data_IF_132443663787
#
_entry.id   IF_132443663787
#
_cell.length_a   1.000
_cell.length_b   1.000
_cell.length_c   1.000
_cell.angle_alpha   90.00
_cell.angle_beta   90.00
_cell.angle_gamma   90.00
#
_symmetry.space_group_name_H-M   'P 1'
#
loop_
_entity.id
_entity.type
_entity.pdbx_description
1 polymer ?
#
# COMPACT_ATOMS: atom_id res chain seq x y z
N UNK A 1 -57.55 8.30 4.73
CA UNK A 1 -56.84 7.52 4.18
C UNK A 1 -55.18 8.19 3.98
N UNK A 2 -54.89 8.30 5.45
CA UNK A 2 -53.39 8.60 5.59
C UNK A 2 -52.31 8.17 4.75
N UNK A 3 -51.57 8.58 3.21
CA UNK A 3 -50.45 8.09 2.92
C UNK A 3 -49.66 8.03 3.99
N UNK A 4 -49.14 7.29 4.37
CA UNK A 4 -47.98 7.18 5.33
C UNK A 4 -46.87 7.00 4.38
N UNK A 5 -46.00 8.25 4.30
CA UNK A 5 -44.86 8.22 3.15
C UNK A 5 -43.95 6.92 3.76
N UNK A 6 -42.83 6.34 3.11
CA UNK A 6 -41.97 5.43 4.18
C UNK A 6 -40.95 7.00 4.75
N UNK A 7 -40.79 6.35 5.94
CA UNK A 7 -39.83 6.85 6.59
C UNK A 7 -38.07 6.43 6.01
N UNK A 8 -37.82 7.20 5.30
CA UNK A 8 -36.19 7.08 4.95
C UNK A 8 -35.76 7.12 6.27
N UNK A 9 -34.85 6.28 6.62
CA UNK A 9 -34.12 6.73 7.80
C UNK A 9 -33.45 6.99 7.65
N UNK A 10 -33.03 8.20 8.37
CA UNK A 10 -32.44 9.46 8.76
C UNK A 10 -30.54 8.97 9.51
N UNK A 11 -31.03 7.80 9.99
CA UNK A 11 -29.84 7.10 10.59
C UNK A 11 -28.63 6.71 9.80
N UNK A 12 -29.28 5.99 8.51
CA UNK A 12 -27.89 5.78 7.39
C UNK A 12 -27.27 6.16 6.74
N UNK A 13 -28.11 7.33 6.31
CA UNK A 13 -27.43 8.54 5.55
C UNK A 13 -26.26 9.11 6.32
N UNK A 14 -26.47 9.11 7.83
CA UNK A 14 -25.56 9.97 8.98
C UNK A 14 -24.35 9.33 8.58
N UNK A 15 -24.25 7.68 8.68
CA UNK A 15 -23.49 6.90 9.22
C UNK A 15 -22.60 6.46 8.03
N UNK A 16 -23.14 6.32 6.85
CA UNK A 16 -22.66 6.53 5.20
C UNK A 16 -21.32 7.67 5.26
N UNK A 17 -22.33 8.79 5.40
CA UNK A 17 -21.56 10.24 5.15
C UNK A 17 -20.11 10.10 6.31
N UNK A 18 -20.36 9.84 7.47
CA UNK A 18 -19.38 9.76 8.51
C UNK A 18 -18.36 8.57 7.76
N UNK A 19 -18.56 7.66 7.22
CA UNK A 19 -17.53 6.72 6.89
C UNK A 19 -16.76 7.05 5.72
N UNK A 20 -17.26 7.30 5.16
CA UNK A 20 -16.75 8.30 3.78
C UNK A 20 -15.66 9.64 3.98
N UNK A 21 -16.24 10.65 5.44
CA UNK A 21 -15.70 11.39 5.54
C UNK A 21 -14.06 11.33 6.58
N UNK A 22 -14.19 9.55 7.54
CA UNK A 22 -13.15 9.66 8.24
C UNK A 22 -12.55 8.50 7.12
N UNK A 23 -12.66 8.30 5.96
CA UNK A 23 -11.72 8.13 4.72
C UNK A 23 -11.17 8.43 4.40
N UNK A 24 -11.60 9.89 3.72
CA UNK A 24 -11.11 10.87 3.31
C UNK A 24 -9.79 11.68 4.26
N UNK A 25 -10.60 11.70 5.48
CA UNK A 25 -8.90 12.56 6.67
C UNK A 25 -7.84 11.37 6.65
N UNK A 26 -8.08 10.18 6.97
CA UNK A 26 -7.22 9.05 7.28
C UNK A 26 -6.31 8.52 5.93
N UNK A 27 -7.18 8.95 4.10
CA UNK A 27 -6.47 8.86 2.92
C UNK A 27 -5.45 9.97 2.54
N UNK A 28 -5.97 11.49 3.31
CA UNK A 28 -5.34 12.41 3.27
C UNK A 28 -3.96 12.79 4.34
N UNK A 29 -3.98 11.91 5.37
CA UNK A 29 -3.29 12.06 6.26
C UNK A 29 -2.35 11.13 5.50
N UNK A 30 -2.37 10.19 4.93
CA UNK A 30 -1.80 8.73 4.23
C UNK A 30 -0.87 9.59 3.18
N UNK A 31 -1.93 10.08 2.71
CA UNK A 31 -0.70 10.74 1.32
C UNK A 31 0.23 11.84 2.03
N UNK A 32 -0.18 12.60 2.46
CA UNK A 32 0.74 13.52 3.45
C UNK A 32 2.15 12.80 3.80
N UNK A 33 1.85 11.77 4.91
CA UNK A 33 2.44 11.17 5.48
C UNK A 33 3.82 10.78 4.51
N UNK A 34 3.22 9.61 3.25
CA UNK A 34 4.33 8.85 2.37
C UNK A 34 4.49 10.17 1.27
N UNK A 35 3.87 10.88 1.15
CA UNK A 35 4.81 12.18 0.09
C UNK A 35 6.01 12.41 0.94
N UNK A 36 5.76 13.04 2.54
CA UNK A 36 6.99 13.07 3.24
C UNK A 36 8.48 12.46 3.35
N UNK A 37 7.45 11.13 3.30
CA UNK A 37 8.77 9.74 3.17
C UNK A 37 9.45 9.96 1.58
N UNK A 38 8.06 10.20 0.81
CA UNK A 38 9.19 9.99 -0.77
C UNK A 38 10.26 11.51 -0.85
N UNK A 39 9.71 12.23 -0.28
CA UNK A 39 10.69 13.68 -0.25
C UNK A 39 12.07 12.79 0.66
N UNK A 40 12.27 12.51 1.69
CA UNK A 40 13.14 11.79 2.52
C UNK A 40 14.10 11.01 1.97
N UNK A 41 13.13 9.90 1.20
CA UNK A 41 13.96 8.63 0.31
C UNK A 41 14.61 9.36 -0.69
N UNK A 42 14.33 10.29 -1.07
CA UNK A 42 14.61 11.14 -2.98
C UNK A 42 16.08 11.71 -1.65
N UNK A 43 15.91 12.31 -0.87
CA UNK A 43 17.43 13.51 -0.06
C UNK A 43 18.23 12.48 0.60
N UNK A 44 17.89 11.16 1.25
CA UNK A 44 19.00 10.52 2.25
C UNK A 44 19.50 9.56 1.30
N UNK A 45 20.95 9.55 1.67
CA UNK A 45 21.82 8.15 1.00
C UNK A 45 21.58 7.17 1.83
N UNK A 46 20.60 6.83 3.02
CA UNK A 46 20.80 6.00 3.92
C UNK A 46 20.65 4.44 3.18
N UNK A 47 20.31 4.44 1.66
CA UNK A 47 20.13 2.83 1.16
C UNK A 47 21.02 3.44 -0.28
N UNK A 48 21.77 1.98 -0.50
CA UNK A 48 22.12 1.79 -1.59
C UNK A 48 21.00 2.07 -2.98
N UNK A 49 21.59 2.58 -3.96
CA UNK A 49 21.14 3.06 -5.23
C UNK A 49 19.71 2.67 -5.47
N UNK A 50 20.50 1.18 -6.05
CA UNK A 50 19.31 0.28 -6.49
C UNK A 50 17.72 0.13 -5.56
N UNK A 51 18.33 -0.08 -4.17
CA UNK A 51 17.37 -0.54 -3.37
C UNK A 51 16.13 0.77 -2.80
N UNK A 52 17.56 2.04 -3.12
CA UNK A 52 16.61 3.51 -3.07
C UNK A 52 15.75 3.67 -4.40
N UNK A 53 15.75 3.32 -5.71
CA UNK A 53 15.27 2.90 -6.78
C UNK A 53 13.31 2.16 -6.52
N UNK A 54 14.22 0.75 -6.10
CA UNK A 54 12.66 0.12 -6.10
C UNK A 54 11.73 0.46 -4.69
N UNK A 55 12.66 1.10 -3.56
CA UNK A 55 11.67 1.79 -2.64
C UNK A 55 10.60 3.14 -2.91
N UNK A 56 11.57 3.67 -3.55
CA UNK A 56 11.15 4.79 -4.34
C UNK A 56 9.36 4.74 -4.95
N UNK A 57 9.69 3.36 -6.01
CA UNK A 57 8.74 2.79 -6.70
C UNK A 57 7.57 2.48 -5.95
N UNK A 58 7.87 1.14 -4.90
CA UNK A 58 7.13 0.78 -3.98
C UNK A 58 6.07 1.43 -3.13
N UNK A 59 6.95 3.19 -2.72
CA UNK A 59 6.22 4.22 -1.74
C UNK A 59 5.29 4.85 -2.66
N UNK A 60 5.96 4.72 -4.06
CA UNK A 60 4.98 5.52 -5.10
C UNK A 60 3.62 4.73 -5.66
N UNK A 61 3.53 3.24 -5.26
CA UNK A 61 2.44 2.35 -5.54
C UNK A 61 1.54 2.86 -4.33
N UNK A 62 2.13 2.46 -3.07
CA UNK A 62 1.20 2.92 -1.81
C UNK A 62 0.41 4.20 -2.29
N UNK A 63 0.94 5.42 -2.71
CA UNK A 63 0.48 6.74 -2.94
C UNK A 63 -0.86 6.45 -3.94
N UNK A 64 -0.39 5.86 -4.91
CA UNK A 64 -1.05 5.60 -6.00
C UNK A 64 -2.28 5.36 -6.02
N UNK A 65 -2.59 4.07 -4.48
CA UNK A 65 -3.28 3.41 -3.78
C UNK A 65 -4.41 4.21 -2.81
N UNK A 66 -3.41 5.68 -2.17
CA UNK A 66 -4.05 6.55 -1.22
C UNK A 66 -4.96 7.45 -2.55
N UNK A 67 -4.55 7.57 -3.85
CA UNK A 67 -5.17 8.37 -4.42
C UNK A 67 -6.12 8.34 -5.32
N UNK A 68 -6.31 6.93 -5.54
CA UNK A 68 -7.52 6.14 -5.91
C UNK A 68 -8.42 6.16 -4.66
N UNK A 69 -7.78 5.78 -3.54
CA UNK A 69 -8.86 5.78 -2.40
C UNK A 69 -9.59 7.50 -2.62
N UNK A 70 -8.58 8.89 -2.07
CA UNK A 70 -9.29 9.73 -2.12
C UNK A 70 -10.43 9.94 -3.51
N UNK A 71 -10.43 9.42 -4.35
CA UNK A 71 -10.97 9.60 -5.51
C UNK A 71 -12.84 9.05 -4.98
N UNK A 72 -12.15 7.54 -4.85
CA UNK A 72 -13.72 7.18 -4.04
C UNK A 72 -14.43 7.88 -3.21
N UNK A 73 -13.38 8.16 -2.27
CA UNK A 73 -14.04 8.89 -1.01
C UNK A 73 -14.51 10.52 -1.41
N UNK A 74 -14.17 10.61 -2.17
CA UNK A 74 -14.87 12.15 -2.84
C UNK A 74 -16.12 12.07 -3.25
N UNK A 75 -16.11 11.03 -4.08
CA UNK A 75 -17.25 10.31 -4.72
C UNK A 75 -18.43 9.78 -3.89
N UNK A 76 -18.03 9.04 -3.26
CA UNK A 76 -19.06 8.61 -2.02
C UNK A 76 -19.94 9.67 -1.19
N UNK A 77 -18.60 10.57 -0.68
CA UNK A 77 -19.83 11.91 -0.22
C UNK A 77 -20.48 13.03 -0.73
N UNK A 78 -19.99 12.79 -2.64
CA UNK A 78 -20.69 13.89 -3.36
C UNK A 78 -21.60 12.66 -3.42
N UNK A 79 -22.09 11.03 -3.69
CA UNK A 79 -23.49 10.19 -3.85
C UNK A 79 -23.84 10.40 -2.53
N UNK A 80 -23.58 11.01 -1.45
CA UNK A 80 -23.96 10.79 -0.38
C UNK A 80 -25.18 12.19 -0.09
N UNK A 81 -25.09 12.98 -0.58
CA UNK A 81 -25.48 13.89 -1.11
C UNK A 81 -26.47 13.81 -2.19
N UNK A 82 -26.25 14.08 -3.08
CA UNK A 82 -27.44 14.22 -4.40
C UNK A 82 -27.66 12.76 -5.05
N UNK A 83 -27.78 11.74 -4.51
CA UNK A 83 -28.11 10.18 -5.11
C UNK A 83 -29.04 9.46 -4.46
N UNK A 84 -30.08 9.46 -5.41
CA UNK A 84 -31.25 8.40 -4.66
C UNK A 84 -30.39 7.15 -4.24
N UNK A 85 -31.02 6.99 -3.25
CA UNK A 85 -30.23 5.21 -2.61
C UNK A 85 -30.70 3.69 -3.48
N UNK A 86 -29.54 2.73 -4.32
CA UNK A 86 -30.07 2.51 -5.36
C UNK A 86 -31.07 1.14 -5.02
N UNK A 87 -31.98 1.24 -5.96
CA UNK A 87 -33.36 0.16 -6.03
C UNK A 87 -32.16 -1.28 -5.81
N UNK A 88 -32.68 -2.28 -4.41
CA UNK A 88 -31.58 -3.33 -4.65
C UNK A 88 -32.25 -4.85 -5.92
N UNK A 89 -33.79 -4.21 -6.63
CA UNK A 89 -33.72 -5.21 -7.64
C UNK A 89 -33.14 -4.91 -9.12
N UNK A 90 -32.62 -3.77 -8.66
CA UNK A 90 -31.46 -3.35 -10.28
C UNK A 90 -30.17 -4.11 -10.03
N UNK A 91 -30.03 -5.39 -11.09
CA UNK A 91 -28.51 -5.36 -11.32
C UNK A 91 -27.41 -4.46 -11.73
N UNK A 92 -26.57 -4.28 -11.27
CA UNK A 92 -25.57 -3.46 -11.87
C UNK A 92 -24.43 -4.27 -12.72
N UNK A 93 -24.40 -4.12 -13.65
CA UNK A 93 -23.28 -4.34 -14.66
C UNK A 93 -21.95 -4.14 -14.26
N UNK A 94 -21.01 -5.56 -13.52
CA UNK A 94 -19.91 -5.51 -12.90
C UNK A 94 -18.95 -4.43 -13.92
N UNK A 95 -19.23 -4.43 -15.01
CA UNK A 95 -18.56 -3.32 -16.21
C UNK A 95 -18.93 -2.03 -15.76
N UNK A 96 -19.57 -1.53 -14.80
CA UNK A 96 -19.61 -0.36 -15.08
C UNK A 96 -19.37 0.14 -13.61
N UNK A 97 -19.03 -0.85 -12.57
CA UNK A 97 -18.64 -0.39 -11.46
C UNK A 97 -16.96 0.06 -11.04
N UNK A 98 -16.83 1.43 -11.02
CA UNK A 98 -15.52 1.73 -10.81
C UNK A 98 -15.37 1.78 -9.16
N UNK A 99 -14.19 1.85 -8.96
CA UNK A 99 -13.77 1.96 -7.36
C UNK A 99 -13.99 0.81 -6.27
N UNK A 100 -14.79 -0.15 -7.15
CA UNK A 100 -15.21 -1.13 -6.74
C UNK A 100 -14.40 -2.02 -5.70
N UNK A 101 -13.31 -2.26 -5.91
CA UNK A 101 -12.42 -2.82 -5.27
C UNK A 101 -11.69 -2.12 -4.27
N UNK A 102 -10.92 -2.26 -3.07
CA UNK A 102 -10.42 -1.44 -2.05
C UNK A 102 -8.95 -1.72 -2.23
N UNK A 103 -8.50 -2.05 -3.69
CA UNK A 103 -6.93 -1.87 -4.03
C UNK A 103 -7.27 -2.44 -5.69
N UNK A 104 -7.41 -1.56 -6.43
CA UNK A 104 -6.94 -2.10 -8.18
C UNK A 104 -5.75 -3.20 -8.24
N UNK A 105 -6.64 -4.46 -8.88
CA UNK A 105 -5.77 -5.51 -9.26
C UNK A 105 -4.35 -5.14 -9.84
N UNK A 106 -3.97 -3.75 -10.86
CA UNK A 106 -2.96 -3.73 -11.33
C UNK A 106 -1.89 -2.51 -9.80
N UNK A 107 -2.26 -2.72 -8.65
CA UNK A 107 -1.68 -2.18 -7.69
C UNK A 107 -1.13 -3.15 -6.90
N UNK A 108 -2.51 -3.91 -7.08
CA UNK A 108 -2.03 -4.97 -6.11
C UNK A 108 -0.89 -6.49 -6.71
N UNK A 109 -0.35 -6.20 -8.13
CA UNK A 109 0.74 -6.69 -8.87
C UNK A 109 1.88 -6.30 -8.40
N UNK A 110 1.95 -4.88 -7.89
CA UNK A 110 3.08 -3.79 -7.66
C UNK A 110 3.52 -4.16 -6.78
N UNK A 111 2.42 -4.66 -5.56
CA UNK A 111 3.26 -5.22 -4.31
C UNK A 111 3.41 -6.48 -3.82
N UNK A 112 3.46 -6.95 -5.28
CA UNK A 112 4.43 -8.45 -5.46
C UNK A 112 5.49 -7.87 -5.78
N UNK A 113 5.43 -7.43 -6.86
CA UNK A 113 6.76 -7.03 -7.82
C UNK A 113 7.51 -5.78 -7.29
N UNK A 114 7.53 -5.04 -6.53
CA UNK A 114 8.62 -4.49 -6.21
C UNK A 114 9.56 -5.16 -4.93
N UNK A 115 8.31 -5.69 -3.82
CA UNK A 115 9.53 -6.96 -3.21
C UNK A 115 10.00 -8.00 -3.45
N UNK A 116 9.63 -8.59 -4.71
CA UNK A 116 10.44 -9.63 -5.59
C UNK A 116 11.27 -9.18 -5.91
N UNK A 117 11.34 -7.88 -6.93
CA UNK A 117 12.79 -6.95 -7.17
C UNK A 117 13.82 -6.73 -5.85
N UNK A 118 13.64 -6.59 -4.96
CA UNK A 118 14.15 -6.01 -3.51
C UNK A 118 14.81 -7.63 -3.41
N UNK A 119 13.74 -8.56 -3.17
CA UNK A 119 14.73 -9.77 -2.82
C UNK A 119 15.93 -10.43 -3.77
N UNK A 120 15.33 -10.06 -5.32
CA UNK A 120 16.28 -10.45 -6.16
C UNK A 120 17.81 -9.53 -6.22
N UNK A 121 17.77 -8.26 -6.00
CA UNK A 121 18.64 -7.26 -5.93
C UNK A 121 19.38 -7.59 -4.52
N UNK A 122 18.66 -7.86 -3.46
CA UNK A 122 19.47 -8.26 -2.18
C UNK A 122 20.04 -9.81 -2.24
N UNK A 123 19.66 -10.49 -2.70
CA UNK A 123 20.13 -11.62 -3.15
C UNK A 123 21.33 -11.57 -4.25
N UNK A 124 21.26 -10.84 -5.17
CA UNK A 124 22.79 -10.49 -5.85
C UNK A 124 23.68 -9.56 -4.92
N UNK A 125 23.36 -8.68 -4.27
CA UNK A 125 24.44 -8.00 -3.01
C UNK A 125 24.73 -9.26 -2.04
N UNK A 126 24.22 -9.82 -1.83
CA UNK A 126 24.63 -10.56 -0.75
C UNK A 126 25.37 -11.77 -1.13
N UNK A 127 25.39 -12.16 -2.69
CA UNK A 127 26.46 -13.05 -3.62
C UNK A 127 27.69 -12.50 -3.95
N UNK A 128 27.88 -11.15 -4.28
CA UNK A 128 28.54 -10.27 -4.92
C UNK A 128 28.92 -9.17 -4.38
N UNK A 129 28.76 -9.39 -2.68
CA UNK A 129 29.13 -8.46 -1.68
C UNK A 129 30.79 -7.59 -1.96
N UNK A 130 31.46 -8.34 -2.47
CA UNK A 130 32.60 -7.55 -3.02
C UNK A 130 32.87 -6.80 -3.93
N UNK A 131 31.97 -7.23 -4.82
CA UNK A 131 31.82 -6.50 -6.09
C UNK A 131 30.98 -5.58 -6.81
N UNK A 132 29.80 -5.89 -6.15
CA UNK A 132 28.46 -5.09 -5.93
C UNK A 132 28.04 -3.47 -6.04
N UNK A 133 29.15 -2.73 -5.22
CA UNK A 133 29.55 -1.33 -5.49
C UNK A 133 29.91 -0.83 -7.02
N UNK A 134 30.85 -1.99 -7.39
CA UNK A 134 31.44 -1.60 -8.70
C UNK A 134 30.81 -2.07 -9.85
N UNK A 135 30.05 -2.78 -9.66
CA UNK A 135 29.04 -3.70 -10.97
C UNK A 135 27.77 -2.33 -10.79
N UNK A 136 27.56 -1.03 -11.07
CA UNK A 136 26.81 -0.16 -10.95
C UNK A 136 25.98 0.31 -11.75
N UNK A 137 24.90 -0.70 -12.21
CA UNK A 137 23.98 -0.65 -12.95
C UNK A 137 22.23 0.14 -12.57
N UNK A 138 21.85 1.00 -12.07
CA UNK A 138 21.11 1.79 -11.48
C UNK A 138 20.22 1.83 -12.54
N UNK A 139 20.53 2.04 -13.45
CA UNK A 139 19.72 2.44 -15.36
C UNK A 139 19.06 1.20 -15.49
N UNK A 140 19.47 -0.92 -15.33
CA UNK A 140 18.39 -1.23 -15.22
C UNK A 140 17.26 -1.64 -14.05
N UNK A 141 17.59 -0.82 -12.75
CA UNK A 141 16.28 -1.05 -11.83
C UNK A 141 15.67 0.07 -11.84
N UNK A 142 15.82 0.71 -13.19
CA UNK A 142 15.03 2.03 -13.28
C UNK A 142 14.18 1.88 -14.67
N UNK A 143 14.40 0.91 -15.36
CA UNK A 143 14.00 0.70 -16.50
C UNK A 143 12.91 -0.85 -15.99
N UNK A 144 13.62 -1.79 -15.39
CA UNK A 144 12.74 -2.53 -14.54
C UNK A 144 11.74 -2.50 -13.99
N UNK A 145 11.73 -1.47 -12.91
CA UNK A 145 10.63 -0.64 -11.59
C UNK A 145 9.78 0.18 -13.12
N UNK A 146 10.17 0.96 -13.97
CA UNK A 146 9.22 1.74 -14.64
C UNK A 146 8.32 1.01 -16.01
N UNK A 147 8.79 -0.27 -16.20
CA UNK A 147 8.12 -1.64 -17.07
C UNK A 147 7.17 -1.90 -16.32
N UNK A 148 7.13 -2.41 -14.73
CA UNK A 148 6.40 -2.75 -13.93
C UNK A 148 4.63 -1.88 -14.28
N UNK A 149 5.10 -0.61 -14.34
CA UNK A 149 4.28 0.62 -14.24
C UNK A 149 2.72 0.46 -15.02
N UNK A 150 2.98 -0.67 -16.38
CA UNK A 150 2.27 -0.38 -17.80
C UNK A 150 0.63 -1.52 -17.33
N UNK A 151 0.79 -2.02 -16.47
CA UNK A 151 -0.64 -2.69 -16.18
C UNK A 151 -1.50 -1.21 -15.85
N UNK A 152 -1.24 -0.39 -14.71
CA UNK A 152 -2.04 0.64 -14.27
C UNK A 152 -1.87 1.50 -15.10
N UNK A 153 -0.94 1.79 -15.78
CA UNK A 153 -0.98 2.64 -17.08
C UNK A 153 -2.12 2.09 -17.77
N UNK A 154 -2.74 1.33 -18.23
CA UNK A 154 -3.16 0.45 -19.39
C UNK A 154 -4.44 0.74 -18.58
N UNK A 155 -4.73 0.24 -17.29
CA UNK A 155 -6.22 0.46 -17.00
C UNK A 155 -6.21 1.64 -16.58
N UNK A 156 -5.81 2.52 -16.43
CA UNK A 156 -5.94 4.00 -16.22
C UNK A 156 -6.40 4.56 -17.30
N UNK A 157 -6.27 4.61 -18.57
CA UNK A 157 -6.24 4.25 -19.81
C UNK A 157 -7.58 3.94 -20.44
N UNK A 158 -8.02 2.52 -20.15
CA UNK A 158 -9.01 1.95 -20.15
C UNK A 158 -10.06 2.83 -19.38
N UNK A 159 -10.14 2.96 -18.16
CA UNK A 159 -10.96 3.54 -17.32
C UNK A 159 -11.48 5.15 -18.25
N UNK A 160 -10.21 6.13 -18.38
CA UNK A 160 -10.35 7.30 -19.26
C UNK A 160 -11.28 7.34 -20.39
N UNK A 161 -11.37 6.23 -21.12
CA UNK A 161 -11.59 6.06 -23.00
C UNK A 161 -13.41 5.20 -22.56
N UNK A 162 -13.58 4.90 -21.08
CA UNK A 162 -14.95 4.37 -21.01
C UNK A 162 -16.11 5.67 -20.45
N UNK A 163 -15.93 6.52 -20.24
CA UNK A 163 -16.14 8.17 -20.32
C UNK A 163 -18.00 8.16 -19.73
N UNK A 164 -18.19 7.05 -18.92
CA UNK A 164 -19.44 6.97 -18.31
C UNK A 164 -19.02 7.21 -16.25
N UNK A 165 -20.17 7.83 -15.92
CA UNK A 165 -19.99 8.10 -14.25
C UNK A 165 -20.50 6.60 -13.57
N UNK A 166 -19.23 6.63 -12.83
CA UNK A 166 -19.21 5.46 -11.95
C UNK A 166 -21.15 5.10 -11.37
N UNK A 167 -21.44 4.11 -11.47
CA UNK A 167 -22.87 3.59 -10.90
C UNK A 167 -22.79 4.05 -9.29
N UNK A 168 -23.66 3.71 -8.66
CA UNK A 168 -24.00 4.18 -7.20
C UNK A 168 -23.02 3.07 -6.26
N UNK A 169 -21.92 3.81 -5.84
CA UNK A 169 -20.68 2.59 -5.17
C UNK A 169 -21.67 1.73 -4.45
N UNK A 170 -22.14 2.24 -3.65
CA UNK A 170 -23.71 0.98 -2.44
C UNK A 170 -24.07 -0.57 -3.57
N UNK A 171 -24.44 0.23 -4.83
CA UNK A 171 -25.04 -0.88 -5.93
C UNK A 171 -23.65 -1.64 -6.37
N UNK A 172 -22.77 -1.01 -6.54
CA UNK A 172 -21.50 -2.16 -7.19
C UNK A 172 -20.63 -2.88 -5.74
N UNK A 173 -20.96 -3.16 -4.47
CA UNK A 173 -20.43 -3.07 -3.26
C UNK A 173 -21.75 -4.40 -3.33
N UNK A 174 -23.04 -4.06 -3.48
CA UNK A 174 -24.02 -5.21 -3.41
C UNK A 174 -23.81 -6.14 -4.81
N UNK A 175 -23.42 -6.03 -5.64
CA UNK A 175 -22.93 -6.85 -7.11
C UNK A 175 -21.95 -7.72 -6.68
N UNK A 176 -20.54 -7.37 -6.27
CA UNK A 176 -19.55 -7.61 -5.43
C UNK A 176 -20.49 -8.96 -4.47
N UNK A 177 -21.12 -8.41 -3.92
CA UNK A 177 -21.56 -9.88 -2.40
C UNK A 177 -22.33 -11.08 -3.69
N UNK A 178 -22.43 -10.83 -4.74
CA UNK A 178 -22.76 -12.35 -6.04
C UNK A 178 -21.44 -13.25 -5.66
N UNK A 179 -20.02 -12.54 -5.75
CA UNK A 179 -19.17 -13.28 -5.61
C UNK A 179 -18.61 -13.87 -4.78
N UNK A 180 -18.08 -15.13 -4.16
CA UNK A 180 -17.71 -15.88 -3.35
C UNK A 180 -16.49 -15.17 -2.64
N UNK A 181 -15.99 -15.67 -1.35
CA UNK A 181 -15.58 -14.59 -0.44
C UNK A 181 -13.80 -14.79 -0.96
N UNK A 182 -13.70 -16.06 -2.04
CA UNK A 182 -12.13 -16.04 -2.11
C UNK A 182 -11.92 -15.31 -3.49
N UNK A 183 -12.79 -15.33 -4.43
CA UNK A 183 -12.67 -14.85 -5.74
C UNK A 183 -12.35 -13.44 -5.58
N UNK A 184 -13.58 -12.53 -4.42
CA UNK A 184 -13.33 -11.20 -4.23
C UNK A 184 -11.78 -10.92 -3.42
N UNK A 185 -11.27 -11.69 -2.47
CA UNK A 185 -9.98 -11.36 -1.93
C UNK A 185 -9.17 -12.06 -2.65
N UNK A 186 -8.87 -12.46 -3.51
CA UNK A 186 -7.67 -13.68 -4.00
C UNK A 186 -6.72 -12.63 -4.38
N UNK A 187 -6.52 -11.46 -4.95
CA UNK A 187 -5.24 -10.46 -4.56
C UNK A 187 -4.69 -10.36 -3.56
N UNK A 188 -6.05 -10.31 -2.19
CA UNK A 188 -5.07 -10.07 -0.77
C UNK A 188 -4.44 -11.41 -0.05
N UNK A 189 -4.96 -12.29 -0.31
CA UNK A 189 -4.76 -13.62 0.02
C UNK A 189 -3.08 -14.12 -0.66
N UNK A 190 -3.01 -13.99 -2.00
CA UNK A 190 -1.65 -13.81 -3.12
C UNK A 190 -0.85 -12.97 -2.43
N UNK A 191 -0.74 -11.85 -2.45
CA UNK A 191 -0.40 -10.82 -1.66
C UNK A 191 0.73 -10.95 -0.18
N UNK A 192 -0.68 -11.55 0.52
CA UNK A 192 -0.24 -12.05 2.31
C UNK A 192 1.03 -13.44 1.87
N UNK A 193 0.33 -14.10 1.36
CA UNK A 193 1.64 -15.77 0.97
C UNK A 193 2.71 -14.89 0.76
N UNK A 194 3.18 -13.94 -1.00
CA UNK A 194 3.85 -13.59 -1.04
C UNK A 194 4.98 -12.93 -0.39
N UNK A 195 3.97 -12.19 0.01
CA UNK A 195 4.81 -11.49 1.62
C UNK A 195 5.52 -12.26 2.53
N UNK A 196 4.83 -13.04 3.29
CA UNK A 196 5.01 -14.47 4.29
C UNK A 196 6.55 -14.73 3.50
N UNK A 197 6.96 -15.37 2.25
CA UNK A 197 7.65 -15.90 1.59
C UNK A 197 8.98 -15.20 1.55
N UNK A 198 8.56 -13.85 1.08
CA UNK A 198 9.24 -13.30 0.74
C UNK A 198 10.36 -12.45 1.99
N UNK A 199 9.29 -12.96 3.00
CA UNK A 199 9.84 -12.28 4.50
C UNK A 199 10.91 -13.06 5.09
N UNK A 200 10.53 -14.56 4.90
CA UNK A 200 11.13 -15.43 5.63
C UNK A 200 12.64 -15.73 4.19
N UNK A 201 12.63 -14.97 3.37
CA UNK A 201 13.83 -15.27 2.07
C UNK A 201 14.75 -13.80 2.95
N UNK A 202 14.09 -12.82 3.16
CA UNK A 202 14.69 -11.81 4.03
C UNK A 202 15.31 -12.32 5.51
N UNK A 203 14.38 -12.75 6.09
CA UNK A 203 15.31 -13.54 7.17
C UNK A 203 16.49 -14.74 6.95
N UNK A 204 16.17 -15.43 6.03
CA UNK A 204 17.37 -16.57 5.26
C UNK A 204 18.85 -15.54 5.21
N UNK A 205 18.31 -14.49 4.11
CA UNK A 205 19.17 -13.86 3.56
C UNK A 205 20.34 -12.83 5.10
N UNK A 206 19.65 -12.45 5.79
CA UNK A 206 20.35 -11.84 7.38
C UNK A 206 20.99 -12.73 8.21
N UNK A 207 21.00 -14.17 8.00
CA UNK A 207 21.59 -14.94 8.78
C UNK A 207 22.59 -15.56 8.30
N UNK A 208 22.67 -15.60 6.63
CA UNK A 208 23.17 -16.01 6.11
C UNK A 208 24.86 -15.07 6.27
N UNK A 209 24.09 -13.77 5.56
CA UNK A 209 25.71 -12.60 5.94
C UNK A 209 25.65 -12.15 7.10
N UNK A 210 25.16 -12.85 8.26
CA UNK A 210 25.91 -12.41 9.77
C UNK A 210 26.79 -13.34 9.51
N UNK A 211 26.36 -14.65 9.19
CA UNK A 211 27.69 -16.04 9.47
C UNK A 211 28.83 -15.54 8.33
N UNK A 212 28.50 -14.75 7.42
CA UNK A 212 29.33 -14.31 7.07
C UNK A 212 30.17 -13.29 7.42
N UNK A 213 29.61 -12.35 7.91
CA UNK A 213 30.52 -11.44 8.69
C UNK A 213 31.33 -11.69 9.71
N UNK A 214 30.96 -12.72 10.50
CA UNK A 214 31.42 -13.36 11.61
C UNK A 214 32.50 -14.24 10.92
N UNK A 215 32.62 -14.97 9.90
CA UNK A 215 33.64 -15.53 9.45
C UNK A 215 34.72 -14.40 8.94
N UNK A 216 34.51 -13.33 8.02
CA UNK A 216 35.31 -12.42 8.03
C UNK A 216 36.57 -11.44 9.16
N UNK A 217 35.39 -11.21 10.14
CA UNK A 217 35.95 -10.93 11.03
C UNK A 217 37.42 -11.67 11.83
N UNK A 218 36.92 -12.91 11.25
CA UNK A 218 38.53 -13.30 12.07
C UNK A 218 39.31 -14.04 11.04
N UNK A 219 38.92 -13.53 9.52
CA UNK A 219 39.94 -14.46 9.00
C UNK A 219 40.16 -13.21 7.67
N UNK A 220 39.66 -12.08 7.32
CA UNK A 220 40.25 -10.88 6.44
C UNK A 220 39.94 -10.17 6.90
N UNK A 221 41.18 -8.97 6.64
CA UNK A 221 41.09 -7.16 7.60
C UNK A 221 40.79 -6.34 6.12
N UNK A 222 39.95 -7.00 5.38
CA UNK A 222 39.20 -5.25 4.68
C UNK A 222 38.08 -4.54 4.71
N UNK A 223 38.13 -3.64 5.29
CA UNK A 223 36.83 -2.65 6.02
C UNK A 223 35.93 -2.66 4.90
N UNK A 224 36.04 -2.37 3.57
CA UNK A 224 35.08 -2.25 2.86
C UNK A 224 34.18 -3.04 2.89
N UNK A 225 34.45 -4.84 2.58
CA UNK A 225 33.84 -5.69 2.56
C UNK A 225 32.82 -5.57 4.03
N UNK A 226 33.20 -5.56 5.15
CA UNK A 226 32.12 -5.55 6.12
C UNK A 226 31.52 -4.99 6.47
N UNK A 227 32.03 -3.32 5.53
CA UNK A 227 30.71 -2.11 5.53
C UNK A 227 29.78 -2.81 4.93
N UNK A 228 29.82 -3.54 3.83
CA UNK A 228 28.55 -3.54 2.40
C UNK A 228 27.93 -5.39 3.61
N UNK A 229 28.21 -5.93 4.08
CA UNK A 229 27.92 -6.97 5.06
C UNK A 229 26.75 -6.18 5.97
N UNK A 230 27.35 -5.45 6.92
CA UNK A 230 26.63 -4.83 8.05
C UNK A 230 25.40 -4.37 7.42
N UNK A 231 25.50 -3.91 5.71
CA UNK A 231 24.53 -2.43 5.24
C UNK A 231 23.54 -4.00 4.93
N UNK A 232 23.45 -4.72 4.05
CA UNK A 232 22.91 -5.62 3.88
C UNK A 232 22.03 -6.48 5.08
N UNK A 233 22.89 -6.58 6.27
CA UNK A 233 22.59 -7.38 7.64
C UNK A 233 20.79 -6.56 7.57
N UNK A 234 21.28 -4.80 7.79
CA UNK A 234 20.21 -3.96 8.07
C UNK A 234 19.28 -3.56 7.62
N UNK A 235 19.81 -4.28 6.29
CA UNK A 235 18.87 -4.13 4.90
C UNK A 235 17.59 -5.13 4.80
N UNK A 236 18.18 -6.19 5.23
CA UNK A 236 17.34 -7.94 5.39
C UNK A 236 16.05 -7.38 6.22
N UNK A 237 16.72 -7.38 7.45
CA UNK A 237 16.06 -7.01 8.71
C UNK A 237 14.74 -5.77 8.67
N UNK A 238 15.17 -4.66 8.01
CA UNK A 238 14.37 -3.51 7.46
C UNK A 238 13.46 -4.62 6.54
N UNK A 239 13.41 -5.13 5.65
CA UNK A 239 12.70 -5.68 4.18
C UNK A 239 11.98 -6.57 5.19
N UNK A 240 12.47 -7.37 5.90
CA UNK A 240 11.84 -8.29 6.70
C UNK A 240 10.60 -7.94 7.49
N UNK A 241 10.82 -6.98 8.42
CA UNK A 241 9.86 -6.37 9.05
C UNK A 241 8.81 -5.81 8.36
N UNK A 242 9.55 -5.15 7.18
CA UNK A 242 8.44 -4.38 6.32
C UNK A 242 7.44 -5.37 5.38
N UNK A 243 7.61 -6.36 5.23
CA UNK A 243 6.85 -7.51 4.23
C UNK A 243 6.15 -8.12 5.90
N UNK A 244 6.87 -8.68 7.05
CA UNK A 244 5.82 -8.73 7.84
C UNK A 244 4.52 -7.92 7.91
N UNK A 245 4.93 -6.35 8.13
CA UNK A 245 3.93 -5.30 7.96
C UNK A 245 2.22 -5.89 6.74
N UNK A 246 3.02 -5.84 5.76
CA UNK A 246 2.18 -6.49 4.44
C UNK A 246 1.50 -7.64 4.54
N UNK A 247 2.47 -8.47 5.18
CA UNK A 247 1.28 -9.86 5.47
C UNK A 247 0.52 -9.77 6.19
N UNK A 248 0.97 -9.10 7.64
CA UNK A 248 -0.57 -9.24 9.27
C UNK A 248 -1.34 -7.82 8.10
N UNK A 249 -1.66 -6.78 7.78
CA UNK A 249 -2.44 -6.51 6.88
C UNK A 249 -3.28 -6.60 5.99
N UNK A 250 -2.49 -7.47 4.87
CA UNK A 250 -3.52 -8.27 3.80
C UNK A 250 -3.80 -9.18 4.07
N UNK A 251 -3.35 -10.30 5.23
CA UNK A 251 -4.18 -11.10 6.14
C UNK A 251 -5.32 -10.84 7.39
N UNK A 252 -5.16 -9.64 7.27
CA UNK A 252 -6.72 -8.86 8.39
C UNK A 252 -7.77 -8.60 7.61
N UNK A 253 -7.52 -8.25 6.43
CA UNK A 253 -8.31 -7.91 5.41
C UNK A 253 -9.07 -8.77 5.09
N UNK A 254 -8.57 -10.06 4.73
CA UNK A 254 -9.37 -11.70 4.24
C UNK A 254 -10.16 -11.97 5.48
N UNK A 255 -9.86 -12.12 6.95
CA UNK A 255 -10.09 -12.22 8.29
C UNK A 255 -11.47 -11.23 8.28
N UNK A 256 -11.31 -10.08 8.13
CA UNK A 256 -12.20 -8.90 8.02
C UNK A 256 -13.50 -9.53 7.40
N UNK A 257 -12.95 -9.60 5.94
CA UNK A 257 -14.14 -9.76 4.98
C UNK A 257 -14.62 -11.31 5.24
N UNK A 258 -14.13 -12.33 5.74
CA UNK A 258 -14.66 -13.50 5.90
C UNK A 258 -15.88 -13.48 7.18
N UNK A 259 -15.06 -12.45 8.42
CA UNK A 259 -15.94 -12.34 9.65
C UNK A 259 -17.53 -11.37 8.99
N UNK A 260 -17.44 -10.97 8.52
CA UNK A 260 -18.57 -9.71 7.87
C UNK A 260 -19.36 -10.81 7.29
N UNK A 261 -19.21 -11.84 6.72
CA UNK A 261 -20.66 -12.74 5.92
C UNK A 261 -21.36 -13.55 6.73
N UNK A 262 -22.10 -13.32 7.47
CA UNK A 262 -23.06 -13.91 8.60
C UNK A 262 -23.61 -14.50 7.69
N UNK A 263 -24.64 -15.59 7.60
CA UNK A 263 -25.51 -16.62 6.76
C UNK A 263 -26.51 -16.21 6.97
N UNK A 264 -27.00 -15.19 7.79
CA UNK A 264 -28.70 -14.79 8.06
C UNK A 264 -28.80 -13.46 7.80
N UNK A 265 -27.75 -12.25 6.97
CA UNK A 265 -28.14 -10.94 6.97
C UNK A 265 -28.74 -10.43 5.83
N UNK A 266 -29.62 -9.53 6.49
CA UNK A 266 -30.09 -8.69 5.12
C UNK A 266 -28.59 -7.79 4.25
N UNK A 267 -28.76 -8.92 2.63
CA UNK A 267 -27.56 -8.41 2.06
C UNK A 267 -27.10 -6.96 1.95
N UNK A 268 -28.10 -5.60 1.97
CA UNK A 268 -28.09 -4.40 2.32
C UNK A 268 -26.51 -4.20 3.51
N UNK A 269 -27.14 -4.79 4.38
CA UNK A 269 -26.08 -4.33 5.75
C UNK A 269 -24.85 -5.12 5.74
N UNK A 270 -24.62 -6.05 4.96
CA UNK A 270 -23.65 -6.61 5.15
C UNK A 270 -22.69 -5.55 3.99
N UNK A 271 -23.31 -4.64 2.78
CA UNK A 271 -22.56 -4.12 1.83
C UNK A 271 -22.06 -2.97 2.33
N UNK A 272 -23.26 -2.31 3.95
CA UNK A 272 -23.02 -1.04 4.25
C UNK A 272 -21.61 -1.24 5.24
N UNK A 273 -20.86 -2.45 5.81
CA UNK A 273 -20.32 -2.99 6.64
C UNK A 273 -19.22 -3.17 5.82
N UNK A 274 -19.27 -3.53 4.75
CA UNK A 274 -18.36 -3.51 4.00
C UNK A 274 -17.33 -2.46 3.58
N UNK A 275 -18.08 -1.51 3.89
CA UNK A 275 -17.33 0.19 3.54
C UNK A 275 -16.14 0.21 4.57
N UNK A 276 -16.21 -0.43 5.80
CA UNK A 276 -15.21 -0.23 6.74
C UNK A 276 -14.00 -0.76 6.41
N UNK A 277 -13.90 -1.99 5.01
CA UNK A 277 -12.77 -1.88 4.53
C UNK A 277 -11.92 -1.19 4.19
N UNK A 278 -12.79 -0.44 3.57
CA UNK A 278 -11.70 0.69 3.10
C UNK A 278 -11.25 1.73 3.98
N UNK A 279 -11.18 1.38 4.85
CA UNK A 279 -11.09 2.47 6.06
C UNK A 279 -8.99 1.16 6.37
N UNK A 280 -8.95 -0.10 6.23
CA UNK A 280 -7.77 -0.73 6.76
C UNK A 280 -6.68 -0.30 5.90
N UNK A 281 -6.78 -0.09 4.31
CA UNK A 281 -5.88 0.34 3.96
C UNK A 281 -4.87 1.67 3.67
N UNK A 282 -5.82 2.86 3.86
CA UNK A 282 -5.41 4.06 4.71
C UNK A 282 -4.43 3.85 5.25
N UNK A 283 -4.92 3.12 6.91
CA UNK A 283 -4.55 2.83 8.13
C UNK A 283 -2.82 1.90 7.66
N UNK A 284 -2.90 1.41 7.00
CA UNK A 284 -1.83 1.00 6.35
C UNK A 284 -0.37 1.21 6.01
N UNK A 285 -0.91 2.24 5.19
CA UNK A 285 -0.62 3.17 4.37
C UNK A 285 0.29 4.18 4.89
N UNK A 286 -0.41 4.66 6.20
CA UNK A 286 -0.13 5.79 7.41
C UNK A 286 1.33 5.05 8.19
N UNK A 287 0.65 3.84 8.78
CA UNK A 287 1.50 2.82 9.82
C UNK A 287 3.06 2.42 8.59
N UNK A 288 3.13 2.17 7.19
CA UNK A 288 3.99 1.87 6.20
C UNK A 288 4.87 2.95 6.85
N UNK A 289 4.11 4.47 6.24
CA UNK A 289 5.37 5.61 6.16
C UNK A 289 6.16 5.95 7.76
N UNK A 290 5.40 5.64 8.88
CA UNK A 290 5.99 5.58 10.07
C UNK A 290 7.11 4.16 10.47
N UNK A 291 6.84 3.32 9.84
CA UNK A 291 7.80 2.04 10.21
C UNK A 291 9.22 2.16 9.36
N UNK A 292 9.20 2.96 8.05
CA UNK A 292 10.25 3.64 7.59
C UNK A 292 10.79 4.24 8.49
N UNK A 293 10.15 5.11 8.60
CA UNK A 293 10.85 6.56 10.04
C UNK A 293 11.61 6.20 10.58
N UNK A 294 10.78 5.09 11.75
CA UNK A 294 11.40 4.49 13.28
C UNK A 294 12.09 3.51 12.66
N UNK A 295 12.02 2.58 11.99
CA UNK A 295 13.03 1.37 11.31
C UNK A 295 13.74 1.70 11.13
N UNK A 296 14.70 2.75 10.47
CA UNK A 296 15.69 3.41 9.57
C UNK A 296 16.08 5.02 10.57
N UNK A 297 17.00 4.51 11.45
CA UNK A 297 17.80 5.75 12.03
C UNK A 297 18.03 6.80 11.38
N UNK A 298 18.73 6.33 10.08
CA UNK A 298 19.16 7.41 9.07
C UNK A 298 18.06 8.33 8.27
N UNK A 299 17.20 7.80 8.64
CA UNK A 299 15.87 8.68 7.79
C UNK A 299 15.61 9.48 8.84
N UNK A 300 15.08 8.77 10.40
CA UNK A 300 14.62 9.68 10.96
C UNK A 300 15.54 10.73 11.56
N UNK A 301 16.89 10.87 11.50
CA UNK A 301 17.80 11.69 11.69
C UNK A 301 17.24 12.75 10.48
N UNK A 302 17.49 12.44 9.44
CA UNK A 302 16.81 13.33 8.21
C UNK A 302 15.67 13.89 8.29
N UNK A 303 14.70 13.13 8.85
CA UNK A 303 13.50 13.44 9.09
C UNK A 303 13.40 14.84 10.12
N UNK A 304 14.17 14.86 10.88
CA UNK A 304 14.47 15.94 12.41
C UNK A 304 15.12 16.94 11.87
N UNK A 305 16.21 16.69 11.22
CA UNK A 305 16.90 18.04 10.52
C UNK A 305 16.05 18.67 8.98
N UNK A 306 15.04 18.03 8.31
CA UNK A 306 14.15 18.73 7.69
C UNK A 306 13.17 19.37 8.46
N UNK A 307 12.48 18.50 9.61
CA UNK A 307 11.56 19.44 10.04
C UNK A 307 12.01 20.95 11.16
N UNK A 308 13.52 20.70 11.35
CA UNK A 308 14.22 21.65 12.37
C UNK A 308 14.73 22.88 11.43
N UNK A 309 14.89 22.82 10.23
CA UNK A 309 15.09 23.62 8.83
C UNK A 309 13.78 24.35 8.90
N UNK A 310 12.91 23.56 8.13
CA UNK A 310 11.56 24.23 7.97
C UNK A 310 11.46 25.33 9.38
N UNK A 311 11.27 24.83 10.88
CA UNK A 311 10.87 25.73 12.03
C UNK A 311 11.97 26.60 12.03
N UNK A 312 13.36 26.81 11.61
CA UNK A 312 14.38 27.75 11.73
C UNK A 312 14.36 28.86 10.50
N UNK A 313 13.40 28.38 9.24
CA UNK A 313 13.35 29.25 8.69
C UNK A 313 12.06 29.87 8.27
N UNK A 314 10.83 29.32 9.49
CA UNK A 314 9.72 30.11 9.58
C UNK A 314 10.10 30.74 11.02
N UNK A 315 10.73 30.72 11.81
CA UNK A 315 10.94 31.74 12.86
C UNK A 315 12.09 32.70 13.29
N UNK A 316 12.51 32.52 11.90
CA UNK A 316 13.61 33.77 11.48
C UNK A 316 14.80 34.23 12.58
N UNK A 317 15.62 33.32 13.35
CA UNK A 317 16.59 33.38 13.53
C UNK A 317 18.13 33.46 12.96
N UNK A 318 17.46 34.66 12.14
CA UNK A 318 19.43 34.47 11.40
C UNK A 318 20.01 35.67 12.65
#
# INVERSE_FOLDING_TARGET
>A
MELTEPKDSPELDSAAFAVHSMHLAICLSAFGFNSFLLYLLRKCCAFHVHMKIIMIHQTMAVMAADVYLLLRSTLGLWQSYDTPKPDPSVIVDDSQCAFSATVPDSLCMLFIWFPFLLVVERLYASQNYQSYENNGAPIIFKVLCGVMWIPMIAEILAFSFSLTLPTNLQACQYSLLSQSNIQRNAWFVIIAVFSAVFSLLFKLLELKNKRIENHSVHNDYVFSCRYQLRENIRTCRFAFSLLLLYFIFFFVFFVFDRNYEDKDELRMIAAARREYLFLIFPMFSLIYSFHFLTANNSLFETAKKALHLYYHEEHGMF
#
